data_IF_023557945804
#
_entry.id   IF_023557945804
#
_cell.length_a   1.000
_cell.length_b   1.000
_cell.length_c   1.000
_cell.angle_alpha   90.00
_cell.angle_beta   90.00
_cell.angle_gamma   90.00
#
_symmetry.space_group_name_H-M   'P 1'
#
loop_
_entity.id
_entity.type
_entity.pdbx_description
1 polymer ?
#
# COMPACT_ATOMS: atom_id res chain seq x y z
N UNK A 1 -47.74 -30.40 -60.72
CA UNK A 1 -46.77 -31.91 -60.43
C UNK A 1 -45.99 -31.27 -59.50
N UNK A 2 -45.78 -32.58 -58.29
CA UNK A 2 -46.62 -33.92 -58.43
C UNK A 2 -45.90 -34.83 -57.20
N UNK A 3 -46.57 -34.04 -55.38
CA UNK A 3 -45.86 -34.44 -54.55
C UNK A 3 -46.41 -36.20 -54.15
N UNK A 4 -47.04 -36.72 -55.28
CA UNK A 4 -47.10 -38.42 -55.74
C UNK A 4 -45.99 -38.91 -55.93
N UNK A 5 -44.80 -38.24 -56.40
CA UNK A 5 -43.81 -39.44 -57.15
C UNK A 5 -42.75 -39.25 -56.09
N UNK A 6 -42.74 -38.69 -55.34
CA UNK A 6 -41.65 -38.89 -54.08
C UNK A 6 -41.98 -40.08 -52.95
N UNK A 7 -42.92 -40.99 -53.46
CA UNK A 7 -43.65 -41.81 -52.63
C UNK A 7 -43.67 -43.22 -53.61
N UNK A 8 -42.62 -43.45 -54.17
CA UNK A 8 -42.59 -44.55 -55.09
C UNK A 8 -42.35 -45.69 -55.24
N UNK A 9 -41.25 -45.33 -54.18
CA UNK A 9 -39.72 -46.36 -54.26
C UNK A 9 -39.11 -46.21 -53.28
N UNK A 10 -40.16 -46.04 -51.76
CA UNK A 10 -39.34 -46.16 -50.47
C UNK A 10 -38.60 -47.16 -49.69
N UNK A 11 -39.17 -48.23 -51.00
CA UNK A 11 -37.79 -49.67 -50.79
C UNK A 11 -36.83 -49.70 -50.95
N UNK A 12 -36.61 -49.19 -52.36
CA UNK A 12 -35.62 -48.84 -53.32
C UNK A 12 -34.48 -47.81 -52.50
N UNK A 13 -35.36 -46.32 -51.96
CA UNK A 13 -34.26 -46.05 -51.21
C UNK A 13 -33.72 -46.38 -50.15
N UNK A 14 -34.46 -47.43 -49.32
CA UNK A 14 -34.00 -47.73 -48.67
C UNK A 14 -33.29 -48.27 -48.48
N UNK A 15 -33.12 -49.67 -49.77
CA UNK A 15 -32.38 -50.49 -50.16
C UNK A 15 -30.89 -49.48 -50.19
N UNK A 16 -30.71 -48.75 -51.32
CA UNK A 16 -29.58 -47.96 -51.77
C UNK A 16 -29.07 -47.32 -50.06
N UNK A 17 -29.84 -46.69 -49.57
CA UNK A 17 -29.38 -46.27 -48.66
C UNK A 17 -28.65 -46.96 -47.89
N UNK A 18 -29.67 -48.25 -47.35
CA UNK A 18 -28.73 -49.52 -46.06
C UNK A 18 -27.16 -50.40 -47.02
N UNK A 19 -27.64 -50.82 -48.02
CA UNK A 19 -26.90 -51.40 -49.02
C UNK A 19 -26.42 -51.34 -49.78
N UNK A 20 -26.77 -49.81 -50.50
CA UNK A 20 -25.90 -49.60 -51.52
C UNK A 20 -24.43 -49.30 -51.91
N UNK A 21 -23.65 -48.80 -50.99
CA UNK A 21 -22.07 -48.99 -50.65
C UNK A 21 -21.71 -50.59 -50.72
N UNK A 22 -22.47 -51.22 -49.69
CA UNK A 22 -21.41 -52.38 -49.12
C UNK A 22 -22.00 -53.48 -50.73
N UNK A 23 -23.23 -53.40 -50.99
CA UNK A 23 -23.65 -54.07 -52.40
C UNK A 23 -22.35 -53.66 -53.55
N UNK A 24 -22.21 -52.21 -54.15
CA UNK A 24 -21.32 -51.67 -54.76
C UNK A 24 -19.58 -52.06 -54.48
N UNK A 25 -19.13 -52.05 -53.36
CA UNK A 25 -17.72 -52.66 -53.56
C UNK A 25 -17.80 -53.80 -52.85
N UNK A 26 -18.57 -54.73 -52.97
CA UNK A 26 -18.68 -56.22 -52.92
C UNK A 26 -18.54 -56.97 -54.46
N UNK A 27 -19.67 -56.51 -55.29
CA UNK A 27 -19.48 -56.36 -56.39
C UNK A 27 -18.37 -56.47 -57.27
N UNK A 28 -17.79 -55.01 -56.41
CA UNK A 28 -16.71 -54.82 -57.29
C UNK A 28 -14.79 -55.69 -56.67
N UNK A 29 -15.10 -56.34 -55.61
CA UNK A 29 -14.43 -56.62 -55.17
C UNK A 29 -14.41 -58.44 -55.72
N UNK A 30 -16.32 -59.22 -55.96
CA UNK A 30 -16.11 -60.19 -56.61
C UNK A 30 -15.67 -60.12 -58.10
N UNK A 31 -15.67 -58.82 -59.01
CA UNK A 31 -15.39 -58.79 -60.20
C UNK A 31 -13.65 -59.20 -60.54
N UNK A 32 -12.93 -58.40 -59.21
CA UNK A 32 -11.49 -58.04 -59.03
C UNK A 32 -10.92 -59.44 -58.65
N UNK A 33 -11.15 -59.83 -57.54
CA UNK A 33 -11.07 -61.30 -57.15
C UNK A 33 -11.49 -62.70 -57.90
N UNK A 34 -12.57 -62.43 -58.59
CA UNK A 34 -13.01 -64.13 -58.47
C UNK A 34 -13.09 -65.32 -58.41
N UNK A 35 -14.16 -64.75 -57.32
CA UNK A 35 -13.97 -66.24 -56.38
C UNK A 35 -14.82 -67.37 -56.67
N UNK A 36 -14.55 -68.46 -56.40
CA UNK A 36 -15.15 -69.80 -57.07
C UNK A 36 -16.41 -69.76 -56.86
N UNK A 37 -17.08 -69.65 -55.60
CA UNK A 37 -18.29 -68.74 -55.23
C UNK A 37 -18.55 -67.68 -55.05
N UNK A 38 -18.96 -67.09 -55.98
CA UNK A 38 -19.56 -65.68 -55.96
C UNK A 38 -20.60 -65.10 -54.60
N UNK A 39 -21.82 -66.06 -54.49
CA UNK A 39 -22.65 -66.00 -53.53
C UNK A 39 -22.28 -65.85 -52.20
N UNK A 40 -21.65 -66.98 -51.69
CA UNK A 40 -20.98 -67.25 -50.47
C UNK A 40 -19.69 -65.91 -50.53
N UNK A 41 -18.96 -65.78 -51.27
CA UNK A 41 -18.07 -64.87 -50.86
C UNK A 41 -19.13 -63.14 -50.78
N UNK A 42 -19.52 -62.93 -51.50
CA UNK A 42 -20.68 -61.78 -51.45
C UNK A 42 -21.32 -61.94 -50.01
N UNK A 43 -22.02 -63.17 -49.18
CA UNK A 43 -22.21 -63.03 -47.92
C UNK A 43 -21.54 -62.72 -46.99
N UNK A 44 -20.32 -63.49 -47.06
CA UNK A 44 -19.43 -63.35 -46.26
C UNK A 44 -19.12 -62.15 -46.30
N UNK A 45 -18.72 -61.45 -47.36
CA UNK A 45 -18.50 -59.35 -47.14
C UNK A 45 -19.21 -58.73 -46.48
N UNK A 46 -20.90 -59.09 -46.81
CA UNK A 46 -22.09 -58.46 -46.18
C UNK A 46 -22.08 -58.66 -44.99
N UNK A 47 -21.58 -59.76 -44.75
CA UNK A 47 -21.24 -59.91 -42.93
C UNK A 47 -20.54 -59.43 -42.64
N UNK A 48 -19.18 -59.21 -43.20
CA UNK A 48 -18.24 -58.64 -42.65
C UNK A 48 -18.03 -57.13 -42.43
N UNK A 49 -18.81 -56.78 -43.31
CA UNK A 49 -18.90 -55.02 -43.15
C UNK A 49 -19.74 -54.38 -42.41
N UNK A 50 -20.97 -55.41 -42.22
CA UNK A 50 -22.52 -55.23 -41.00
C UNK A 50 -21.63 -55.16 -39.62
N UNK A 51 -20.49 -55.64 -39.58
CA UNK A 51 -19.92 -55.71 -38.12
C UNK A 51 -18.61 -54.62 -38.42
N UNK A 52 -18.36 -54.52 -39.16
CA UNK A 52 -17.46 -52.72 -39.40
C UNK A 52 -17.86 -51.89 -39.30
N UNK A 53 -19.42 -51.48 -40.22
CA UNK A 53 -20.09 -50.35 -39.63
C UNK A 53 -20.58 -50.35 -38.33
N UNK A 54 -21.12 -51.55 -38.08
CA UNK A 54 -21.28 -51.25 -36.72
C UNK A 54 -20.06 -50.81 -35.55
N UNK A 55 -18.98 -51.36 -35.73
CA UNK A 55 -17.69 -50.73 -35.20
C UNK A 55 -17.36 -49.07 -35.20
N UNK A 56 -17.63 -49.09 -36.85
CA UNK A 56 -17.03 -47.40 -37.00
C UNK A 56 -17.98 -46.67 -36.94
N UNK A 57 -19.10 -47.04 -36.08
CA UNK A 57 -20.60 -46.41 -36.12
C UNK A 57 -20.39 -45.60 -34.52
N UNK A 58 -20.52 -46.98 -34.10
CA UNK A 58 -19.62 -46.70 -32.29
C UNK A 58 -18.70 -45.94 -31.91
N UNK A 59 -17.21 -46.49 -32.50
CA UNK A 59 -15.91 -45.69 -32.86
C UNK A 59 -16.40 -44.10 -32.90
N UNK A 60 -17.19 -43.47 -34.06
CA UNK A 60 -17.59 -42.54 -34.64
C UNK A 60 -18.32 -41.61 -33.23
N UNK A 61 -19.31 -41.98 -32.74
CA UNK A 61 -20.68 -41.48 -32.01
C UNK A 61 -19.52 -41.20 -30.64
N UNK A 62 -18.45 -42.31 -30.08
CA UNK A 62 -17.55 -42.36 -28.72
C UNK A 62 -16.60 -41.28 -29.14
N UNK A 63 -16.38 -41.04 -30.39
CA UNK A 63 -14.74 -39.76 -30.44
C UNK A 63 -15.64 -38.85 -30.36
N UNK A 64 -16.84 -38.44 -30.71
CA UNK A 64 -17.94 -37.30 -30.69
C UNK A 64 -18.10 -36.87 -29.47
N UNK A 65 -18.71 -37.69 -28.96
CA UNK A 65 -18.90 -37.69 -27.46
C UNK A 65 -17.39 -37.34 -26.42
N UNK A 66 -16.46 -37.82 -26.65
CA UNK A 66 -15.43 -37.43 -26.05
C UNK A 66 -15.03 -35.91 -26.37
N UNK A 67 -14.89 -35.66 -27.33
CA UNK A 67 -14.78 -34.52 -27.85
C UNK A 67 -15.53 -33.28 -27.32
N UNK A 68 -16.88 -33.77 -27.05
CA UNK A 68 -18.20 -32.57 -26.68
C UNK A 68 -17.35 -32.43 -25.33
N UNK A 69 -17.24 -33.81 -24.32
CA UNK A 69 -16.97 -33.72 -23.06
C UNK A 69 -15.66 -32.81 -23.27
N UNK A 70 -14.37 -33.13 -23.60
CA UNK A 70 -13.78 -32.53 -23.45
C UNK A 70 -13.62 -30.80 -23.93
N UNK A 71 -14.54 -30.41 -25.09
CA UNK A 71 -14.96 -29.39 -25.31
C UNK A 71 -15.74 -28.20 -23.95
N UNK A 72 -15.98 -29.35 -22.79
CA UNK A 72 -16.88 -28.28 -21.81
C UNK A 72 -15.47 -28.81 -20.77
N UNK A 73 -14.83 -29.78 -20.91
CA UNK A 73 -13.83 -29.67 -19.35
C UNK A 73 -12.88 -29.02 -19.77
N UNK A 74 -12.17 -28.59 -20.85
CA UNK A 74 -10.97 -27.98 -20.61
C UNK A 74 -11.23 -26.66 -20.62
N UNK A 75 -11.95 -25.87 -20.74
CA UNK A 75 -12.66 -24.11 -20.48
C UNK A 75 -12.43 -23.94 -19.14
N UNK A 76 -13.67 -24.89 -18.71
CA UNK A 76 -13.77 -24.83 -17.09
C UNK A 76 -12.31 -25.11 -16.78
N UNK A 77 -11.72 -25.97 -16.96
CA UNK A 77 -10.63 -26.72 -16.11
C UNK A 77 -9.17 -25.47 -16.03
N UNK A 78 -9.33 -24.89 -17.47
CA UNK A 78 -8.64 -23.51 -17.53
C UNK A 78 -8.85 -22.17 -16.19
N UNK A 79 -9.95 -22.32 -16.45
CA UNK A 79 -10.32 -20.96 -15.89
C UNK A 79 -10.40 -21.16 -14.06
N UNK A 80 -10.77 -23.00 -13.87
CA UNK A 80 -10.02 -23.02 -12.64
C UNK A 80 -8.47 -22.59 -12.30
N UNK A 81 -7.72 -22.89 -12.80
CA UNK A 81 -6.18 -22.78 -12.84
C UNK A 81 -5.94 -21.23 -12.43
N UNK A 82 -6.42 -20.55 -13.56
CA UNK A 82 -6.05 -19.06 -13.71
C UNK A 82 -6.72 -18.00 -12.30
N UNK A 83 -7.94 -18.72 -12.17
CA UNK A 83 -8.65 -17.98 -10.39
C UNK A 83 -7.89 -18.21 -9.55
N UNK A 84 -7.35 -19.65 -9.43
CA UNK A 84 -5.99 -19.95 -8.39
C UNK A 84 -5.13 -19.45 -8.43
N UNK A 85 -4.55 -19.39 -9.89
CA UNK A 85 -3.22 -18.15 -9.63
C UNK A 85 -3.75 -16.79 -9.21
N UNK A 86 -4.39 -16.20 -9.86
CA UNK A 86 -4.79 -14.94 -9.52
C UNK A 86 -4.77 -14.95 -7.74
N UNK A 87 -5.48 -15.69 -7.08
CA UNK A 87 -5.81 -15.62 -5.41
C UNK A 87 -4.41 -16.08 -5.05
N UNK A 88 -3.59 -16.86 -5.63
CA UNK A 88 -2.29 -16.84 -4.88
C UNK A 88 -1.57 -15.55 -5.21
N UNK A 89 -1.70 -15.14 -6.53
CA UNK A 89 -0.60 -13.89 -6.66
C UNK A 89 -1.35 -12.50 -5.68
N UNK A 90 -2.33 -12.61 -5.59
CA UNK A 90 -3.20 -11.22 -4.62
C UNK A 90 -2.88 -11.43 -3.48
N UNK A 91 -2.67 -12.54 -2.91
CA UNK A 91 -1.99 -13.15 -1.58
C UNK A 91 -1.22 -12.38 -0.89
N UNK A 92 -0.15 -13.21 -2.20
CA UNK A 92 1.42 -12.81 -2.19
C UNK A 92 1.74 -11.15 -2.09
N UNK A 93 0.73 -10.51 -3.05
CA UNK A 93 0.85 -8.92 -2.94
C UNK A 93 0.42 -8.40 -1.75
N UNK A 94 -0.59 -9.17 -1.20
CA UNK A 94 -1.09 -8.68 0.52
C UNK A 94 -0.17 -8.94 1.37
N UNK A 95 0.36 -9.86 1.63
CA UNK A 95 1.63 -10.22 2.43
C UNK A 95 2.59 -9.11 1.96
N UNK A 96 3.17 -9.03 1.53
CA UNK A 96 4.07 -8.09 0.76
C UNK A 96 3.98 -6.42 1.44
N UNK A 97 2.88 -5.73 0.90
CA UNK A 97 2.40 -4.89 1.33
C UNK A 97 2.18 -4.56 3.01
N UNK A 98 1.96 -5.86 3.95
CA UNK A 98 1.74 -5.83 4.95
C UNK A 98 3.06 -5.49 5.58
N UNK A 99 4.20 -6.60 5.23
CA UNK A 99 5.71 -6.60 5.16
C UNK A 99 6.03 -5.13 5.12
N UNK A 100 6.28 -3.85 4.05
CA UNK A 100 6.49 -2.88 3.67
C UNK A 100 5.92 -1.74 4.87
N UNK A 101 4.63 -2.20 4.82
CA UNK A 101 4.08 -0.84 6.01
C UNK A 101 4.73 -1.32 7.26
N UNK A 102 5.00 -2.75 7.72
CA UNK A 102 5.20 -3.41 9.18
C UNK A 102 7.09 -2.27 9.23
N UNK A 103 7.30 -2.51 8.32
CA UNK A 103 9.10 -2.13 8.19
C UNK A 103 9.12 -0.47 8.63
N UNK A 104 7.50 0.09 7.28
CA UNK A 104 7.75 1.75 7.22
C UNK A 104 7.81 2.12 8.74
N UNK A 105 6.64 1.30 9.49
CA UNK A 105 6.25 1.87 10.92
C UNK A 105 7.23 1.55 11.82
N UNK A 106 8.12 0.63 11.52
CA UNK A 106 9.35 0.32 12.66
C UNK A 106 10.43 1.74 12.08
N UNK A 107 10.47 2.17 10.76
CA UNK A 107 11.20 3.28 10.69
C UNK A 107 10.44 4.66 10.97
N UNK A 108 9.57 4.63 11.09
CA UNK A 108 9.23 5.76 11.73
C UNK A 108 9.38 5.94 13.03
N UNK A 109 8.81 5.16 13.78
CA UNK A 109 9.11 4.76 14.89
C UNK A 109 10.38 4.99 15.79
N UNK A 110 11.61 4.34 15.32
CA UNK A 110 13.13 4.77 15.12
C UNK A 110 13.11 6.38 14.61
N UNK A 111 12.51 7.19 13.68
CA UNK A 111 12.94 8.30 13.70
C UNK A 111 12.05 9.45 14.71
N UNK A 112 10.85 8.96 15.01
CA UNK A 112 10.53 9.48 16.42
C UNK A 112 11.30 9.07 17.59
N UNK A 113 11.77 8.22 17.64
CA UNK A 113 13.00 7.81 18.97
C UNK A 113 14.34 8.97 19.04
N UNK A 114 14.47 9.15 17.53
CA UNK A 114 15.99 9.92 17.23
C UNK A 114 15.41 11.29 17.33
N UNK A 115 14.66 11.81 16.96
CA UNK A 115 14.07 12.94 17.04
C UNK A 115 14.12 13.57 18.44
N UNK A 116 12.74 12.60 19.48
CA UNK A 116 12.61 12.65 20.46
C UNK A 116 14.38 13.07 21.26
N UNK A 117 15.63 12.04 21.03
CA UNK A 117 16.63 12.65 21.14
C UNK A 117 17.18 13.36 20.96
N UNK A 118 17.32 14.00 19.96
CA UNK A 118 17.96 15.17 19.24
C UNK A 118 17.27 16.37 20.12
N UNK A 119 15.99 16.58 20.41
CA UNK A 119 14.84 17.27 21.02
C UNK A 119 15.30 17.58 22.36
N UNK A 120 15.66 16.58 23.02
CA UNK A 120 16.53 16.41 24.39
C UNK A 120 18.01 17.07 24.25
N UNK A 121 18.51 16.91 23.72
CA UNK A 121 19.47 17.48 23.31
C UNK A 121 19.94 18.67 23.14
N UNK A 122 18.63 19.20 22.37
CA UNK A 122 19.25 20.89 21.85
C UNK A 122 18.30 21.50 23.10
N UNK A 123 17.24 21.43 23.63
CA UNK A 123 16.39 21.70 24.85
C UNK A 123 17.55 21.55 25.90
N UNK A 124 18.42 20.99 26.63
CA UNK A 124 19.43 20.64 27.33
C UNK A 124 20.31 21.71 26.69
N UNK A 125 20.69 21.94 26.03
CA UNK A 125 21.94 23.09 25.06
C UNK A 125 21.69 24.16 25.02
N UNK A 126 20.21 24.42 25.26
CA UNK A 126 19.49 25.74 25.10
C UNK A 126 19.05 25.92 27.04
N UNK A 127 18.78 25.47 27.41
CA UNK A 127 18.95 25.27 29.00
C UNK A 127 19.99 25.86 29.50
N UNK A 128 20.75 25.21 29.73
CA UNK A 128 22.30 25.49 29.43
C UNK A 128 22.66 26.80 29.48
N UNK A 129 22.81 27.55 27.60
CA UNK A 129 23.12 28.39 27.36
C UNK A 129 22.63 29.56 27.72
N UNK A 130 20.87 29.49 28.38
CA UNK A 130 19.77 30.38 29.10
C UNK A 130 20.49 30.71 30.18
N UNK A 131 20.96 29.30 31.33
CA UNK A 131 21.66 29.53 32.39
C UNK A 131 22.68 30.28 32.68
N UNK A 132 23.81 30.39 31.54
CA UNK A 132 25.05 30.86 31.14
C UNK A 132 24.83 32.47 31.27
N UNK A 133 24.01 32.74 30.44
CA UNK A 133 23.55 33.95 30.15
C UNK A 133 22.52 34.67 30.93
N UNK A 134 21.64 33.83 31.88
CA UNK A 134 21.31 34.74 32.92
C UNK A 134 21.93 35.50 34.38
N UNK A 135 22.87 34.25 34.32
CA UNK A 135 24.56 34.30 35.26
C UNK A 135 24.75 35.76 34.63
N UNK A 136 25.61 35.79 33.40
CA UNK A 136 26.21 36.75 33.00
C UNK A 136 25.42 38.27 33.36
N UNK A 137 23.72 38.13 32.40
CA UNK A 137 23.02 39.36 32.85
C UNK A 137 22.83 39.83 34.71
N UNK A 138 22.46 38.52 35.43
CA UNK A 138 22.62 38.99 36.69
C UNK A 138 23.73 39.71 37.31
N UNK A 139 25.11 39.47 37.11
CA UNK A 139 25.89 40.09 37.20
C UNK A 139 25.80 41.43 36.89
N UNK A 140 25.60 41.65 36.00
CA UNK A 140 25.49 42.90 35.11
C UNK A 140 24.64 44.49 35.88
N UNK A 141 23.52 43.50 35.67
CA UNK A 141 22.44 44.23 36.80
C UNK A 141 22.52 44.73 38.39
N UNK A 142 23.29 43.57 38.64
CA UNK A 142 23.39 43.86 40.43
C UNK A 142 24.75 45.16 40.37
N UNK A 143 25.95 44.72 39.42
CA UNK A 143 26.99 45.98 39.46
C UNK A 143 26.22 47.14 38.88
N UNK A 144 25.37 47.02 38.06
CA UNK A 144 24.47 48.67 38.12
C UNK A 144 23.69 48.97 38.70
N UNK A 145 23.34 48.11 39.89
CA UNK A 145 22.30 48.69 40.63
C UNK A 145 22.79 49.17 42.19
N UNK A 146 24.04 48.08 42.36
CA UNK A 146 25.24 49.29 43.33
C UNK A 146 25.68 50.25 43.14
N UNK A 147 26.05 50.41 41.66
CA UNK A 147 26.46 52.35 41.02
C UNK A 147 25.39 52.84 41.46
N UNK A 148 24.04 52.80 40.48
CA UNK A 148 23.18 53.73 41.31
C UNK A 148 22.89 54.08 42.95
N UNK A 149 22.80 53.17 43.62
CA UNK A 149 22.86 52.99 44.95
C UNK A 149 24.18 54.00 45.27
N UNK A 150 24.77 53.60 45.17
CA UNK A 150 26.41 54.28 45.38
C UNK A 150 26.14 55.80 44.99
N UNK A 151 25.66 55.91 43.58
CA UNK A 151 25.35 57.78 43.30
C UNK A 151 24.51 58.36 44.34
N UNK A 152 23.13 57.48 44.48
CA UNK A 152 22.46 58.00 45.48
C UNK A 152 22.99 58.23 46.60
N UNK A 153 23.72 57.88 47.49
CA UNK A 153 24.21 57.99 48.32
C UNK A 153 25.00 59.03 48.57
N UNK A 154 25.86 59.13 47.71
CA UNK A 154 26.95 60.00 47.35
C UNK A 154 26.52 61.73 47.10
N UNK A 155 25.20 61.91 46.92
CA UNK A 155 24.52 63.24 46.12
C UNK A 155 23.79 63.40 48.18
N UNK A 156 23.10 62.08 48.60
CA UNK A 156 22.19 62.47 50.27
C UNK A 156 23.45 62.88 51.00
N UNK A 157 24.62 62.07 50.80
CA UNK A 157 26.04 62.59 51.87
C UNK A 157 26.49 64.19 51.21
N UNK A 158 26.54 64.32 50.52
CA UNK A 158 26.80 65.87 49.71
C UNK A 158 25.89 66.80 50.22
N UNK A 159 24.22 66.69 49.72
CA UNK A 159 23.34 67.49 50.61
C UNK A 159 23.72 67.56 52.11
N UNK A 160 23.94 66.46 53.00
CA UNK A 160 23.94 66.39 54.47
C UNK A 160 25.52 67.42 54.87
N UNK A 161 26.43 67.33 54.34
CA UNK A 161 27.23 67.71 54.57
C UNK A 161 27.24 69.41 53.85
N UNK A 162 26.48 69.94 53.17
CA UNK A 162 25.68 71.31 52.67
C UNK A 162 25.08 71.73 54.01
N UNK A 163 24.04 70.92 54.60
CA UNK A 163 22.88 71.33 55.28
C UNK A 163 23.71 71.68 56.66
N UNK A 164 24.82 70.68 57.19
CA UNK A 164 26.10 71.04 58.40
C UNK A 164 26.69 71.65 58.04
N UNK A 165 27.00 72.38 57.13
CA UNK A 165 28.00 73.45 56.64
C UNK A 165 27.03 74.64 57.07
N UNK A 166 25.94 74.68 56.23
CA UNK A 166 24.67 75.86 56.42
C UNK A 166 24.21 75.88 57.76
N UNK A 167 24.14 74.94 58.84
CA UNK A 167 24.08 74.66 59.95
C UNK A 167 25.11 75.58 61.12
N UNK A 168 26.24 75.20 60.64
CA UNK A 168 27.44 75.85 61.74
C UNK A 168 27.36 77.39 61.24
N UNK A 169 27.13 77.81 59.55
CA UNK A 169 26.78 79.42 59.56
C UNK A 169 26.00 79.72 60.28
N UNK A 170 24.93 79.31 60.51
CA UNK A 170 23.50 79.94 61.24
C UNK A 170 24.10 80.00 62.49
N UNK A 171 24.59 78.88 63.20
CA UNK A 171 24.61 79.07 64.25
C UNK A 171 26.45 79.76 64.76
N UNK A 172 26.76 80.33 63.97
CA UNK A 172 27.96 81.54 64.39
C UNK A 172 27.25 82.96 64.12
N UNK A 173 26.57 83.12 62.67
CA UNK A 173 25.02 84.18 62.49
C UNK A 173 24.56 84.73 64.17
N UNK A 174 24.08 83.04 64.52
CA UNK A 174 23.78 83.82 65.75
C UNK A 174 24.23 83.81 67.38
N UNK A 175 25.36 83.49 67.39
CA UNK A 175 26.16 83.55 68.04
C UNK A 175 26.88 85.16 67.74
N UNK A 176 26.94 85.68 66.83
CA UNK A 176 27.34 87.08 66.46
C UNK A 176 26.12 88.33 66.86
N UNK A 177 25.26 87.84 66.97
CA UNK A 177 23.52 88.29 67.11
C UNK A 177 23.27 88.19 68.96
N UNK A 178 24.26 87.60 69.35
CA UNK A 178 23.88 87.31 71.05
C UNK A 178 24.82 88.14 71.77
N UNK A 179 25.71 88.99 71.07
CA UNK A 179 26.77 89.97 71.94
C UNK A 179 26.90 91.45 71.93
N UNK A 180 25.77 91.54 71.04
CA UNK A 180 25.29 93.30 70.93
C UNK A 180 23.97 93.78 71.70
N UNK A 181 23.64 92.94 72.91
CA UNK A 181 22.26 93.42 73.75
C UNK A 181 22.41 93.71 74.91
N UNK A 182 24.46 93.35 75.48
CA UNK A 182 24.73 93.70 76.79
C UNK A 182 25.88 94.51 77.72
N UNK A 183 25.34 95.99 76.77
CA UNK A 183 26.78 97.09 76.82
C UNK A 183 24.86 98.32 76.52
N UNK A 184 24.61 98.94 77.27
CA UNK A 184 23.69 100.28 77.51
C UNK A 184 22.81 100.69 78.49
N UNK A 185 22.88 100.47 80.14
CA UNK A 185 22.90 100.98 80.82
C UNK A 185 23.84 101.57 81.58
N UNK A 186 23.59 103.43 81.64
CA UNK A 186 24.11 104.06 82.68
C UNK A 186 23.70 105.68 82.23
#
# INVERSE_FOLDING_TARGET
MTKEYAMQHSESDYVQRVLGEPLKDALAAIVLYQPLDPIEFLANYLRYWAVKVRDYRRKKFAKSEMERLLSIEIPWNIKVQAERAIRVEQDYLKSERIRVEEEERRRQAELKRVRELTDKKSSLSTDKMRFEVAHFVLEEVIEMGTDVVFKAWKKAELERRKAEKAAQRAAKEAEEEGEDEEEEED
#
